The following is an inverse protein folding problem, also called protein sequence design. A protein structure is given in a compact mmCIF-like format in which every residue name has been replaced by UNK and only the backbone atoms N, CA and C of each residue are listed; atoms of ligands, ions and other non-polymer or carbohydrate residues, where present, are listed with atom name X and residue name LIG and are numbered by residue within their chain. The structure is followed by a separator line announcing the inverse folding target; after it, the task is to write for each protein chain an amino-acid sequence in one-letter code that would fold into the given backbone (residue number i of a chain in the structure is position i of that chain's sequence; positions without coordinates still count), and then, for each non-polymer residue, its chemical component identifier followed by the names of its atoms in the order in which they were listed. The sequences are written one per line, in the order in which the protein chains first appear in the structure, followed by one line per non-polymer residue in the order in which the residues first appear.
data_IF_488174360325
#
_entry.id   IF_488174360325
#
_cell.length_a   1.000
_cell.length_b   1.000
_cell.length_c   1.000
_cell.angle_alpha   90.00
_cell.angle_beta   90.00
_cell.angle_gamma   90.00
#
_symmetry.space_group_name_H-M   'P 1'
#
loop_
_entity.id
_entity.type
_entity.pdbx_description
1 polymer ?
#
# COMPACT_ATOMS: atom_id res chain seq x y z
N UNK A 1 28.11 59.12 46.68
CA UNK A 1 28.76 57.88 47.21
C UNK A 1 28.63 57.15 45.52
N UNK A 2 29.51 57.14 44.82
CA UNK A 2 29.63 56.79 43.42
C UNK A 2 29.81 54.80 43.82
N UNK A 3 28.59 54.32 43.28
CA UNK A 3 28.99 52.56 42.92
C UNK A 3 29.19 52.52 41.57
N UNK A 4 30.66 51.92 41.10
CA UNK A 4 31.04 52.04 39.80
C UNK A 4 30.65 50.57 39.40
N UNK A 5 29.74 50.12 39.06
CA UNK A 5 28.94 48.64 38.37
C UNK A 5 29.80 48.35 37.21
N UNK A 6 30.83 47.40 37.14
CA UNK A 6 32.12 46.95 36.58
C UNK A 6 30.94 46.05 35.58
N UNK A 7 31.10 45.89 34.20
CA UNK A 7 30.40 45.08 33.23
C UNK A 7 31.30 44.19 33.32
N UNK A 8 29.64 42.85 33.76
CA UNK A 8 30.34 41.28 33.18
C UNK A 8 30.12 40.89 31.97
N UNK A 9 31.01 41.34 31.15
CA UNK A 9 30.34 40.56 29.63
C UNK A 9 30.73 39.00 29.59
N UNK A 10 29.53 38.43 29.89
CA UNK A 10 29.87 36.48 29.78
C UNK A 10 29.38 36.56 28.28
N UNK A 11 31.30 35.97 27.27
CA UNK A 11 30.90 35.40 26.42
C UNK A 11 30.66 34.20 26.39
N UNK A 12 29.59 33.77 25.55
CA UNK A 12 29.14 32.93 25.57
C UNK A 12 29.88 32.56 24.09
N UNK A 13 30.89 31.16 24.50
CA UNK A 13 31.74 30.86 23.01
C UNK A 13 31.35 29.61 23.27
N UNK A 14 30.79 28.98 22.22
CA UNK A 14 30.63 28.00 21.44
C UNK A 14 29.87 26.75 22.14
N UNK A 15 29.11 26.08 21.34
CA UNK A 15 29.11 24.81 20.99
C UNK A 15 28.53 25.31 19.20
N UNK A 16 29.57 25.14 18.22
CA UNK A 16 29.61 24.89 17.06
C UNK A 16 29.11 23.33 16.60
N UNK A 17 28.29 22.70 17.36
CA UNK A 17 27.55 21.12 17.14
C UNK A 17 27.13 21.44 15.68
N UNK A 18 27.49 20.42 14.44
CA UNK A 18 27.13 20.05 13.57
C UNK A 18 26.05 19.96 14.03
N UNK A 19 24.75 20.76 13.24
CA UNK A 19 23.44 19.92 13.14
C UNK A 19 23.80 18.29 12.49
N UNK A 20 24.04 17.66 13.05
CA UNK A 20 24.05 16.08 12.78
C UNK A 20 22.53 16.00 12.12
N UNK A 21 21.95 15.69 11.19
CA UNK A 21 20.35 15.70 10.59
C UNK A 21 20.88 14.34 10.77
N UNK A 22 19.80 13.66 12.01
CA UNK A 22 19.89 12.84 12.08
C UNK A 22 18.79 12.02 10.65
N UNK A 23 19.31 11.17 9.84
CA UNK A 23 18.94 10.66 9.20
C UNK A 23 17.37 9.85 10.13
N UNK A 24 16.45 10.00 10.17
CA UNK A 24 15.53 9.42 10.57
C UNK A 24 15.62 8.19 9.84
N UNK A 25 16.18 7.40 9.25
CA UNK A 25 15.43 6.11 8.52
C UNK A 25 14.22 5.62 9.51
N UNK A 26 13.31 5.63 8.85
CA UNK A 26 12.21 5.37 9.61
C UNK A 26 12.34 3.24 10.04
N UNK A 27 11.92 3.05 11.34
CA UNK A 27 12.36 1.38 11.19
C UNK A 27 11.47 0.93 9.81
N UNK A 28 12.29 -0.06 9.49
CA UNK A 28 11.82 -1.45 8.68
C UNK A 28 10.10 -1.98 8.87
N UNK A 29 9.37 -1.83 8.28
CA UNK A 29 7.67 -2.42 7.96
C UNK A 29 8.34 -3.13 8.69
N UNK A 30 7.54 -3.86 9.75
CA UNK A 30 7.25 -5.09 10.23
C UNK A 30 5.62 -5.66 10.42
N UNK A 31 5.70 -6.64 10.71
CA UNK A 31 4.25 -7.23 10.87
C UNK A 31 3.82 -6.11 12.63
N UNK A 32 2.52 -5.89 11.95
CA UNK A 32 1.40 -5.26 13.14
C UNK A 32 1.32 -6.13 14.27
N UNK A 33 0.52 -7.51 13.68
CA UNK A 33 0.06 -8.34 14.37
C UNK A 33 0.05 -9.60 13.82
N UNK A 34 -1.24 -10.93 14.10
CA UNK A 34 -1.15 -11.76 13.28
C UNK A 34 -2.62 -12.30 13.54
N UNK A 35 -2.89 -12.88 12.26
CA UNK A 35 -4.36 -13.27 12.23
C UNK A 35 -4.45 -14.27 12.31
N UNK A 36 -5.64 -15.34 12.89
CA UNK A 36 -5.40 -16.30 13.33
C UNK A 36 -6.77 -17.11 11.89
N UNK A 37 -6.41 -17.88 10.73
CA UNK A 37 -7.26 -18.63 9.85
C UNK A 37 -8.32 -19.13 10.13
N UNK A 38 -9.48 -19.09 9.86
CA UNK A 38 -10.46 -19.91 9.41
C UNK A 38 -11.00 -19.72 8.01
N UNK A 39 -11.57 -20.57 7.61
CA UNK A 39 -11.91 -21.43 6.14
C UNK A 39 -13.58 -21.43 6.14
N UNK A 40 -14.01 -22.08 7.25
CA UNK A 40 -15.62 -21.53 7.23
C UNK A 40 -15.95 -21.87 5.92
N UNK A 41 -17.01 -21.43 5.62
CA UNK A 41 -17.86 -21.55 4.05
C UNK A 41 -17.02 -21.05 2.85
N UNK A 42 -15.92 -20.46 2.91
CA UNK A 42 -15.08 -20.21 1.61
C UNK A 42 -15.54 -20.68 0.65
N UNK A 43 -15.72 -20.47 -0.67
CA UNK A 43 -15.96 -20.30 -1.77
C UNK A 43 -14.78 -20.75 -2.55
N UNK A 44 -14.13 -22.00 -2.92
CA UNK A 44 -13.22 -22.30 -3.98
C UNK A 44 -13.30 -22.34 -4.99
N UNK A 45 -14.54 -22.00 -5.81
CA UNK A 45 -14.89 -22.03 -6.81
C UNK A 45 -14.27 -20.62 -7.70
N UNK A 46 -13.21 -20.14 -8.76
CA UNK A 46 -12.93 -18.95 -8.99
C UNK A 46 -11.76 -18.65 -8.83
N UNK A 47 -10.95 -19.87 -8.16
CA UNK A 47 -9.36 -19.37 -7.88
C UNK A 47 -9.07 -18.67 -6.54
N UNK A 48 -9.87 -17.98 -5.76
CA UNK A 48 -10.52 -16.95 -4.51
C UNK A 48 -9.13 -18.37 -3.70
N UNK A 49 -7.99 -17.61 -3.12
CA UNK A 49 -7.19 -18.43 -1.69
C UNK A 49 -8.44 -18.43 -0.76
N UNK A 50 -8.37 -18.97 -0.06
CA UNK A 50 -8.96 -19.00 1.36
C UNK A 50 -8.12 -19.81 2.48
N UNK A 51 -8.58 -18.60 3.84
CA UNK A 51 -8.05 -18.95 4.76
C UNK A 51 -8.01 -20.09 5.06
N UNK A 52 -6.48 -21.01 5.40
CA UNK A 52 -6.65 -22.26 6.09
C UNK A 52 -6.85 -22.15 7.40
N UNK A 53 -7.70 -22.92 8.01
CA UNK A 53 -8.01 -23.24 9.66
C UNK A 53 -6.79 -23.19 10.61
N UNK A 54 -6.22 -21.78 11.37
CA UNK A 54 -5.34 -22.54 12.21
C UNK A 54 -3.65 -21.61 11.55
N UNK A 55 -3.75 -21.55 10.35
CA UNK A 55 -2.34 -20.47 9.86
C UNK A 55 -2.74 -19.10 10.46
N UNK A 56 -1.32 -18.57 10.50
CA UNK A 56 -1.47 -17.38 10.58
C UNK A 56 -0.71 -16.45 10.19
N UNK A 57 -1.71 -15.81 9.44
CA UNK A 57 -1.41 -14.27 8.18
C UNK A 57 -0.85 -13.32 9.20
N UNK A 58 -0.10 -12.83 9.15
CA UNK A 58 0.84 -11.72 9.41
C UNK A 58 0.10 -10.50 8.77
N UNK A 59 -0.60 -9.40 9.61
CA UNK A 59 -0.59 -8.22 9.60
C UNK A 59 0.04 -7.04 9.31
N UNK A 60 -0.43 -5.85 8.54
CA UNK A 60 0.41 -4.91 8.50
C UNK A 60 -0.17 -3.54 8.10
N UNK A 61 0.06 -2.55 9.19
CA UNK A 61 -0.75 -1.27 8.98
C UNK A 61 0.46 -0.62 8.42
N UNK A 62 1.78 -1.20 7.71
CA UNK A 62 2.72 -0.43 7.04
C UNK A 62 3.06 -0.77 5.63
N UNK A 63 3.57 -0.21 4.76
CA UNK A 63 4.05 -0.80 3.61
C UNK A 63 5.17 -0.39 3.20
N UNK A 64 6.54 -1.14 2.49
CA UNK A 64 7.62 -0.66 2.00
C UNK A 64 7.62 0.29 1.52
N UNK A 65 8.95 1.51 1.62
CA UNK A 65 8.76 3.03 1.93
C UNK A 65 8.52 3.27 0.27
N UNK A 66 7.99 4.93 0.08
CA UNK A 66 7.66 5.17 -1.19
C UNK A 66 8.70 5.87 -1.41
N UNK A 67 8.82 5.57 -2.38
CA UNK A 67 10.26 6.27 -3.71
C UNK A 67 9.86 6.66 -4.98
N UNK A 68 10.30 7.20 -5.74
CA UNK A 68 10.73 7.55 -7.15
C UNK A 68 10.18 6.30 -8.07
N UNK A 69 10.35 5.39 -7.84
CA UNK A 69 10.57 4.09 -7.98
C UNK A 69 9.85 2.80 -6.98
N UNK A 70 9.05 3.08 -6.26
CA UNK A 70 8.77 1.85 -5.40
C UNK A 70 8.57 0.26 -5.83
N UNK A 71 9.06 -0.46 -6.02
CA UNK A 71 9.26 -1.83 -6.03
C UNK A 71 7.38 -2.67 -5.44
N UNK A 72 6.45 -2.83 -5.77
CA UNK A 72 5.94 -3.91 -5.70
C UNK A 72 4.88 -4.91 -6.85
N UNK A 73 4.58 -6.54 -6.39
CA UNK A 73 3.91 -6.84 -6.43
C UNK A 73 2.56 -6.32 -7.38
N UNK A 74 2.68 -6.59 -8.73
CA UNK A 74 0.94 -5.93 -9.05
C UNK A 74 0.34 -7.61 -9.69
N UNK A 75 -1.14 -7.30 -8.66
CA UNK A 75 -2.00 -8.39 -9.03
C UNK A 75 -3.32 -7.94 -9.15
N UNK A 76 -4.18 -8.72 -10.55
CA UNK A 76 -5.31 -8.65 -10.88
C UNK A 76 -6.32 -8.96 -10.13
N UNK A 77 -7.25 -7.59 -10.30
CA UNK A 77 -8.64 -7.73 -9.60
C UNK A 77 -9.69 -6.86 -10.23
N UNK A 78 -10.92 -7.65 -10.39
CA UNK A 78 -11.97 -6.85 -11.03
C UNK A 78 -12.63 -5.89 -9.48
N UNK A 79 -13.12 -4.94 -9.97
CA UNK A 79 -13.17 -3.43 -8.58
C UNK A 79 -14.86 -3.39 -9.91
N UNK A 80 -15.15 -4.50 -10.60
CA UNK A 80 -17.01 -4.37 -11.09
C UNK A 80 -18.09 -4.89 -9.89
N UNK A 81 -19.17 -4.51 -10.33
CA UNK A 81 -19.94 -5.25 -9.34
C UNK A 81 -19.72 -6.88 -9.56
N UNK A 82 -20.00 -7.62 -8.87
CA UNK A 82 -19.92 -8.92 -9.00
C UNK A 82 -18.41 -9.41 -8.90
N UNK A 83 -17.38 -8.58 -8.95
CA UNK A 83 -16.05 -8.61 -9.31
C UNK A 83 -15.63 -9.29 -8.34
N UNK A 84 -14.28 -9.67 -8.13
CA UNK A 84 -13.24 -10.29 -6.60
C UNK A 84 -12.85 -9.20 -5.87
N UNK A 85 -13.31 -8.19 -6.58
CA UNK A 85 -12.35 -6.93 -5.45
C UNK A 85 -13.38 -6.73 -4.22
N UNK A 86 -14.31 -7.21 -4.22
CA UNK A 86 -15.50 -7.13 -3.35
C UNK A 86 -16.52 -6.18 -3.02
N UNK A 87 -16.45 -5.24 -2.32
CA UNK A 87 -17.03 -4.46 -2.16
C UNK A 87 -16.64 -2.92 -3.26
N UNK A 88 -17.44 -2.12 -2.94
CA UNK A 88 -17.49 -0.23 -3.38
C UNK A 88 -15.92 0.02 -2.91
N UNK A 89 -15.15 0.27 -3.60
CA UNK A 89 -13.68 1.53 -3.74
C UNK A 89 -13.98 2.29 -2.31
N UNK A 90 -12.91 2.04 -1.45
CA UNK A 90 -12.85 3.28 -0.56
C UNK A 90 -12.47 3.99 -0.17
N UNK A 91 -12.32 5.05 -1.88
CA UNK A 91 -11.59 6.26 -1.79
C UNK A 91 -13.39 7.01 -2.35
N UNK A 92 -14.26 6.54 -3.00
CA UNK A 92 -15.88 7.09 -3.21
C UNK A 92 -16.59 6.15 -3.02
N UNK A 93 -17.16 4.74 -2.71
CA UNK A 93 -17.94 4.37 -2.29
C UNK A 93 -18.50 3.77 -3.61
N UNK A 94 -18.19 3.62 -5.12
CA UNK A 94 -18.45 3.41 -6.15
C UNK A 94 -17.57 2.00 -6.70
N UNK A 95 -18.47 0.86 -7.35
CA UNK A 95 -17.75 0.26 -8.40
C UNK A 95 -17.02 0.62 -9.62
N UNK A 96 -16.14 -0.04 -9.75
CA UNK A 96 -15.29 0.99 -11.37
C UNK A 96 -15.28 -0.68 -12.11
N UNK A 97 -15.67 -0.01 -13.44
CA UNK A 97 -15.70 -1.23 -14.26
C UNK A 97 -14.06 -1.44 -14.60
N UNK A 98 -14.24 -3.21 -15.29
CA UNK A 98 -12.74 -3.40 -15.83
C UNK A 98 -12.01 -2.76 -16.83
N UNK A 99 -12.96 -2.07 -17.53
CA UNK A 99 -12.13 -0.73 -18.80
C UNK A 99 -11.86 0.45 -17.98
N UNK A 100 -11.92 0.35 -16.80
CA UNK A 100 -10.85 1.88 -16.10
C UNK A 100 -9.78 1.37 -15.81
N UNK A 101 -8.70 2.24 -15.79
CA UNK A 101 -7.73 2.56 -15.41
C UNK A 101 -7.65 2.36 -13.58
N UNK A 102 -8.05 1.27 -12.86
CA UNK A 102 -7.99 2.20 -11.95
C UNK A 102 -7.44 0.53 -10.66
N UNK A 103 -6.72 1.35 -9.63
CA UNK A 103 -5.94 0.26 -8.59
C UNK A 103 -6.76 0.46 -7.41
N UNK A 104 -5.86 -0.43 -6.34
CA UNK A 104 -6.01 -0.73 -5.10
C UNK A 104 -4.52 -0.78 -4.56
N UNK A 105 -4.20 0.19 -3.17
CA UNK A 105 -3.03 -0.22 -2.48
C UNK A 105 -3.30 -0.70 -1.36
N UNK A 106 -2.15 -1.33 -0.96
CA UNK A 106 -2.04 -1.97 0.47
C UNK A 106 -2.03 -1.22 1.14
N UNK A 107 -2.46 -1.29 2.51
CA UNK A 107 -2.96 -0.25 3.55
C UNK A 107 -1.79 0.90 3.91
N UNK A 108 -0.33 0.36 3.86
CA UNK A 108 0.05 1.04 4.37
C UNK A 108 0.84 2.34 3.71
N UNK A 109 0.57 1.76 2.12
CA UNK A 109 0.53 2.47 0.62
C UNK A 109 -0.90 3.53 0.42
N UNK A 110 -1.68 2.84 0.99
CA UNK A 110 -3.03 3.70 0.43
C UNK A 110 -3.38 4.78 1.80
N UNK A 111 -2.69 4.58 2.93
CA UNK A 111 -1.93 5.43 3.61
C UNK A 111 -3.45 6.58 4.25
N UNK A 112 -4.24 6.12 4.80
CA UNK A 112 -5.81 6.64 4.84
C UNK A 112 -6.55 7.15 4.33
N UNK A 113 -5.91 7.03 2.75
CA UNK A 113 -6.90 7.75 1.59
C UNK A 113 -6.09 8.77 1.06
N UNK A 114 -4.65 8.77 1.53
CA UNK A 114 -3.69 10.27 1.44
C UNK A 114 -3.90 10.43 -0.37
N UNK A 115 -3.93 9.18 -1.16
CA UNK A 115 -3.74 8.55 -2.39
C UNK A 115 -4.89 8.76 -3.19
N UNK A 116 -6.53 8.65 -2.81
CA UNK A 116 -7.60 8.45 -3.31
C UNK A 116 -7.69 9.73 -4.24
N UNK A 117 -8.18 8.82 -4.93
CA UNK A 117 -8.29 9.57 -7.20
C UNK A 117 -7.58 10.57 -7.23
N UNK A 118 -6.31 10.28 -6.53
CA UNK A 118 -4.90 10.38 -7.10
C UNK A 118 -4.33 9.03 -8.60
N UNK A 119 -3.47 9.62 -9.67
CA UNK A 119 -3.09 8.71 -10.59
C UNK A 119 -1.59 8.20 -9.94
N UNK A 120 -1.29 7.14 -10.00
CA UNK A 120 -0.35 6.62 -10.07
C UNK A 120 0.33 6.22 -11.23
N UNK A 121 1.87 6.17 -11.15
CA UNK A 121 2.68 5.42 -12.75
C UNK A 121 3.06 4.20 -12.23
N UNK A 122 2.71 3.26 -12.67
CA UNK A 122 2.70 1.78 -12.75
C UNK A 122 3.69 1.87 -13.84
N UNK A 123 5.31 0.88 -13.53
CA UNK A 123 6.17 0.67 -15.00
C UNK A 123 7.00 -0.80 -14.69
N UNK A 124 6.89 -1.52 -16.25
CA UNK A 124 7.24 -2.08 -16.01
C UNK A 124 7.93 -3.17 -17.88
N UNK A 125 8.68 -4.08 -18.01
CA UNK A 125 9.59 -3.81 -19.32
C UNK A 125 8.96 -3.15 -20.29
N UNK A 126 10.17 -1.66 -19.59
CA UNK A 126 10.10 -0.43 -20.41
C UNK A 126 8.85 0.16 -20.95
N UNK A 127 7.36 -0.09 -20.37
CA UNK A 127 6.27 0.71 -20.73
C UNK A 127 5.73 1.50 -19.09
N UNK A 128 5.06 2.26 -19.24
CA UNK A 128 4.43 2.80 -18.03
C UNK A 128 2.87 3.25 -18.35
N UNK A 129 2.05 3.11 -17.28
CA UNK A 129 1.11 3.45 -17.33
C UNK A 129 0.35 4.02 -16.25
N UNK A 130 -0.65 4.80 -16.52
CA UNK A 130 -1.30 6.00 -15.24
C UNK A 130 -2.59 4.99 -15.04
N UNK A 131 -2.68 5.04 -13.30
CA UNK A 131 -3.76 4.46 -13.14
C UNK A 131 -4.67 4.92 -11.61
N UNK A 132 -5.80 5.55 -11.93
CA UNK A 132 -5.84 6.05 -10.44
C UNK A 132 -6.25 4.61 -8.87
N UNK A 133 -6.30 5.58 -8.15
CA UNK A 133 -6.17 4.68 -6.80
C UNK A 133 -7.75 5.17 -6.29
N UNK A 134 -8.65 3.91 -6.15
CA UNK A 134 -9.64 3.75 -6.08
C UNK A 134 -9.89 3.17 -4.69
N UNK A 135 -9.54 2.26 -4.24
CA UNK A 135 -9.91 1.68 -3.07
C UNK A 135 -8.14 1.22 -2.45
N UNK A 136 -8.42 0.94 -1.18
CA UNK A 136 -7.62 -0.20 -0.04
C UNK A 136 -7.53 -1.90 -0.09
N UNK A 137 -6.41 -2.53 -0.65
CA UNK A 137 -6.18 -3.49 -0.65
C UNK A 137 -5.56 -3.69 1.29
N UNK A 138 -6.81 -4.08 1.42
CA UNK A 138 -6.70 -4.37 3.42
C UNK A 138 -5.39 -5.67 3.40
N UNK A 139 -4.32 -4.94 4.57
CA UNK A 139 -3.11 -6.20 5.09
C UNK A 139 -3.52 -6.11 6.71
N UNK A 140 -4.54 -5.27 6.94
CA UNK A 140 -5.06 -5.99 8.31
C UNK A 140 -6.08 -6.62 8.32
N UNK A 141 -6.87 -6.44 7.68
CA UNK A 141 -8.29 -7.22 7.55
C UNK A 141 -8.35 -8.42 6.80
N UNK A 142 -8.68 -9.32 7.16
CA UNK A 142 -9.55 -10.82 6.07
C UNK A 142 -9.71 -12.08 7.25
N UNK A 143 -9.69 -12.97 7.02
CA UNK A 143 -10.20 -14.40 7.34
C UNK A 143 -11.51 -14.44 8.07
N UNK A 144 -12.66 -13.16 7.62
CA UNK A 144 -13.70 -13.05 8.37
C UNK A 144 -14.54 -13.22 7.46
N UNK A 145 -16.35 -12.72 7.73
CA UNK A 145 -17.42 -13.46 6.83
C UNK A 145 -17.48 -12.14 6.04
N UNK A 146 -17.11 -11.13 6.59
CA UNK A 146 -17.09 -9.42 5.68
C UNK A 146 -15.92 -9.81 4.64
N UNK A 147 -14.88 -10.52 4.46
CA UNK A 147 -14.12 -10.87 3.61
C UNK A 147 -14.23 -12.19 2.72
N UNK A 148 -15.32 -12.88 2.97
CA UNK A 148 -15.55 -14.27 2.34
C UNK A 148 -14.76 -14.97 2.85
N UNK A 149 -13.97 -14.83 4.12
CA UNK A 149 -12.51 -15.90 4.49
C UNK A 149 -11.28 -15.82 3.64
N UNK A 150 -10.79 -14.87 2.88
CA UNK A 150 -9.47 -14.30 1.96
C UNK A 150 -8.93 -13.90 2.84
N UNK A 151 -7.52 -14.14 2.70
CA UNK A 151 -6.34 -13.94 3.08
C UNK A 151 -6.39 -12.39 3.18
N UNK A 152 -5.27 -11.82 4.68
CA UNK A 152 -4.87 -10.23 4.49
C UNK A 152 -4.31 -9.88 2.87
N UNK A 153 -4.62 -8.96 2.98
CA UNK A 153 -3.58 -8.68 1.36
C UNK A 153 -1.88 -8.18 1.97
N UNK A 154 -1.19 -9.00 0.96
CA UNK A 154 0.33 -8.20 1.11
C UNK A 154 0.66 -7.22 1.42
N UNK A 155 1.44 -6.82 2.24
CA UNK A 155 1.78 -5.05 2.32
C UNK A 155 2.20 -4.36 1.56
N UNK A 156 3.05 -5.17 0.24
CA UNK A 156 3.72 -4.60 -1.11
C UNK A 156 3.13 -4.52 -2.56
N UNK A 157 1.71 -4.37 -2.04
CA UNK A 157 0.63 -4.51 -3.41
C UNK A 157 0.16 -3.32 -4.05
N UNK A 158 -0.06 -3.53 -5.28
CA UNK A 158 -0.83 -3.23 -6.35
C UNK A 158 -2.02 -3.97 -7.05
N UNK A 159 -2.83 -3.86 -6.47
CA UNK A 159 -4.14 -4.58 -7.39
C UNK A 159 -4.74 -3.50 -8.37
N UNK A 160 -4.53 -4.21 -9.58
CA UNK A 160 -4.70 -3.35 -10.60
C UNK A 160 -6.20 -4.67 -11.77
N UNK A 161 -7.25 -3.15 -12.59
CA UNK A 161 -7.77 -3.59 -12.69
C UNK A 161 -7.83 -4.36 -14.72
N UNK A 162 -8.48 -5.38 -15.10
CA UNK A 162 -7.89 -5.55 -16.48
C UNK A 162 -7.39 -5.34 -17.40
N UNK A 163 -7.50 -3.47 -17.31
CA UNK A 163 -7.80 -2.39 -18.49
C UNK A 163 -6.24 -1.98 -17.64
N UNK A 164 -5.46 -1.98 -16.55
CA UNK A 164 -4.13 -2.04 -16.54
C UNK A 164 -3.69 -3.07 -17.04
N UNK A 165 -3.71 -4.11 -16.94
CA UNK A 165 -2.92 -5.53 -17.02
C UNK A 165 -2.65 -5.33 -19.19
N UNK A 166 -3.81 -5.11 -19.29
CA UNK A 166 -4.07 -4.41 -20.78
C UNK A 166 -3.38 -3.82 -21.51
N UNK A 167 -3.31 -2.39 -20.85
CA UNK A 167 -2.41 -0.92 -21.50
C UNK A 167 -0.78 -1.60 -20.80
N UNK A 168 -0.84 -2.24 -19.93
CA UNK A 168 1.01 -2.84 -19.65
C UNK A 168 1.45 -3.71 -21.15
N UNK A 169 0.77 -4.50 -21.48
CA UNK A 169 0.90 -5.36 -22.46
C UNK A 169 1.42 -6.83 -22.18
N UNK A 170 1.08 -7.31 -20.52
CA UNK A 170 1.34 -8.03 -19.81
C UNK A 170 0.54 -9.39 -20.85
N UNK A 171 1.05 -10.69 -20.99
CA UNK A 171 0.54 -11.79 -21.69
C UNK A 171 -0.11 -12.42 -20.71
N UNK A 172 -1.59 -12.58 -20.75
CA UNK A 172 -2.71 -13.52 -19.57
C UNK A 172 -2.50 -14.67 -19.18
N UNK A 173 -1.05 -15.23 -19.89
CA UNK A 173 -0.31 -16.42 -18.94
C UNK A 173 0.86 -16.35 -18.20
N UNK A 174 0.94 -14.49 -17.98
CA UNK A 174 1.80 -13.82 -17.01
C UNK A 174 0.91 -12.99 -16.01
N UNK A 175 0.07 -12.72 -16.14
CA UNK A 175 -1.23 -12.36 -14.99
C UNK A 175 -1.43 -13.43 -13.91
N UNK A 176 -1.92 -12.42 -12.84
CA UNK A 176 -2.28 -13.59 -11.49
C UNK A 176 -0.56 -12.81 -10.25
N UNK A 177 0.38 -12.34 -10.40
CA UNK A 177 1.09 -12.09 -9.73
C UNK A 177 2.82 -11.81 -10.28
N UNK A 178 2.68 -10.33 -10.86
CA UNK A 178 3.99 -9.62 -11.69
C UNK A 178 4.80 -8.45 -11.03
N UNK A 179 6.22 -8.73 -10.88
CA UNK A 179 6.79 -7.42 -10.39
C UNK A 179 6.91 -6.27 -10.91
N UNK A 180 6.43 -5.23 -10.80
CA UNK A 180 6.49 -3.97 -11.16
C UNK A 180 7.51 -3.04 -10.06
N UNK A 181 7.67 -1.38 -10.71
CA UNK A 181 7.50 0.04 -9.80
C UNK A 181 6.23 0.60 -10.13
N UNK A 182 5.80 1.24 -9.11
CA UNK A 182 5.39 2.82 -9.21
C UNK A 182 5.61 3.81 -8.51
N UNK A 183 5.13 4.83 -8.59
CA UNK A 183 5.28 6.24 -7.93
C UNK A 183 3.87 6.86 -8.10
N UNK A 184 3.98 7.89 -7.36
CA UNK A 184 2.93 9.06 -7.52
C UNK A 184 3.14 9.49 -8.46
N UNK A 185 1.79 10.08 -9.53
CA UNK A 185 2.11 10.96 -10.48
C UNK A 185 1.56 12.70 -10.40
#
# INVERSE_FOLDING_TARGET
MAISLASLAVTLNVCAGSCFRYSLTEPPCTASGYLRGKSHSCNTENYSDCCKDGEMYPQYQCSPPVTSSTPAQMMIVSFAINGDGGGPGACDGQYHNDTEMAVALSTGWFDGGSRCNRNIRISANGRSVLAKVVDECSSVDGCKAEQNYTPPCPNNVVNASPAVWDAMGIPELQRGDYTVTWSDA
#
